data_IF_799171854919
#
_entry.id   IF_799171854919
#
_cell.length_a   1.000
_cell.length_b   1.000
_cell.length_c   1.000
_cell.angle_alpha   90.00
_cell.angle_beta   90.00
_cell.angle_gamma   90.00
#
_symmetry.space_group_name_H-M   'P 1'
#
loop_
_entity.id
_entity.type
_entity.pdbx_description
1 polymer ?
#
# COMPACT_ATOMS: atom_id res chain seq x y z
N UNK A 1 -47.95 -18.00 7.38
CA UNK A 1 -47.91 -16.65 8.32
C UNK A 1 -47.05 -15.98 8.12
N UNK A 2 -45.93 -15.52 7.58
CA UNK A 2 -44.76 -14.84 7.57
C UNK A 2 -44.53 -13.62 8.34
N UNK A 3 -44.09 -14.13 9.62
CA UNK A 3 -42.75 -12.35 10.33
C UNK A 3 -41.64 -12.55 10.82
N UNK A 4 -40.95 -12.97 9.65
CA UNK A 4 -39.50 -11.92 9.72
C UNK A 4 -39.51 -10.81 8.94
N UNK A 5 -39.46 -9.50 9.19
CA UNK A 5 -38.31 -9.18 9.20
C UNK A 5 -38.10 -7.74 10.08
N UNK A 6 -37.11 -7.86 11.19
CA UNK A 6 -36.96 -6.54 11.91
C UNK A 6 -35.90 -5.63 10.75
N UNK A 7 -36.51 -4.28 10.48
CA UNK A 7 -35.89 -3.76 9.34
C UNK A 7 -35.55 -2.56 9.82
N UNK A 8 -34.42 -2.18 10.65
CA UNK A 8 -33.91 -1.29 11.22
C UNK A 8 -32.97 -0.25 9.67
N UNK A 9 -33.74 0.15 8.75
CA UNK A 9 -33.17 0.95 7.72
C UNK A 9 -32.75 2.39 8.84
N UNK A 10 -31.55 2.65 9.00
CA UNK A 10 -30.85 3.75 8.97
C UNK A 10 -31.12 4.41 8.13
N UNK A 11 -31.67 5.64 7.83
CA UNK A 11 -31.38 6.78 6.62
C UNK A 11 -30.59 7.11 6.85
N UNK A 12 -29.14 6.59 6.35
CA UNK A 12 -27.95 7.36 6.23
C UNK A 12 -28.39 7.97 4.62
N UNK A 13 -27.91 9.21 4.90
CA UNK A 13 -28.39 10.15 3.55
C UNK A 13 -27.43 9.61 2.44
N UNK A 14 -27.68 9.05 1.35
CA UNK A 14 -27.45 9.30 -0.19
C UNK A 14 -27.17 10.26 -0.63
N UNK A 15 -25.49 10.90 -0.21
CA UNK A 15 -24.99 11.68 -0.80
C UNK A 15 -25.25 11.75 -2.36
N UNK A 16 -26.24 13.09 -2.90
CA UNK A 16 -26.17 12.70 -4.37
C UNK A 16 -25.20 13.56 -4.72
N UNK A 17 -24.38 13.03 -5.57
CA UNK A 17 -23.35 13.78 -6.05
C UNK A 17 -23.58 15.21 -7.08
N UNK A 18 -23.82 16.28 -5.84
CA UNK A 18 -23.81 17.38 -6.37
C UNK A 18 -22.91 18.26 -5.81
N UNK A 19 -21.95 18.42 -6.47
CA UNK A 19 -20.67 19.02 -6.48
C UNK A 19 -20.71 20.69 -6.02
N UNK A 20 -21.44 20.91 -4.91
CA UNK A 20 -21.21 22.18 -4.31
C UNK A 20 -21.35 21.64 -2.79
N UNK A 21 -20.71 20.85 -2.22
CA UNK A 21 -20.07 20.67 -1.04
C UNK A 21 -19.71 22.48 -0.12
N UNK A 22 -20.93 22.87 -0.29
CA UNK A 22 -20.16 24.22 0.82
C UNK A 22 -19.23 24.18 1.85
N UNK A 23 -18.53 24.28 2.19
CA UNK A 23 -17.94 23.96 3.23
C UNK A 23 -18.32 24.20 4.89
N UNK A 24 -18.95 22.99 5.63
CA UNK A 24 -20.13 23.04 6.87
C UNK A 24 -19.31 23.73 7.99
N UNK A 25 -18.61 25.25 7.31
CA UNK A 25 -18.33 25.90 8.33
C UNK A 25 -17.99 27.74 8.44
N UNK A 26 -18.34 28.61 9.37
CA UNK A 26 -17.95 29.65 8.54
C UNK A 26 -16.82 29.99 7.81
N UNK A 27 -16.29 31.21 7.06
CA UNK A 27 -15.63 32.11 6.27
C UNK A 27 -14.01 32.22 7.84
N UNK A 28 -14.58 32.32 8.59
CA UNK A 28 -13.42 32.60 9.56
C UNK A 28 -12.58 31.40 10.71
N UNK A 29 -13.85 30.26 10.65
CA UNK A 29 -13.38 28.92 10.92
C UNK A 29 -12.51 28.27 9.67
N UNK A 30 -12.78 28.65 8.23
CA UNK A 30 -11.86 28.20 7.51
C UNK A 30 -10.86 28.99 7.63
N UNK A 31 -10.65 30.21 7.33
CA UNK A 31 -9.05 30.47 7.42
C UNK A 31 -8.71 30.17 9.17
N UNK A 32 -8.73 29.91 9.95
CA UNK A 32 -8.35 29.12 11.11
C UNK A 32 -7.85 27.94 10.25
N UNK A 33 -8.39 26.95 10.07
CA UNK A 33 -8.08 25.78 9.58
C UNK A 33 -7.16 25.71 8.54
N UNK A 34 -7.45 26.80 7.51
CA UNK A 34 -6.20 27.42 6.33
C UNK A 34 -4.83 27.50 6.67
N UNK A 35 -4.56 28.32 8.54
CA UNK A 35 -3.65 28.63 8.92
C UNK A 35 -3.27 27.39 9.66
N UNK A 36 -3.50 26.52 10.35
CA UNK A 36 -3.35 25.35 10.77
C UNK A 36 -2.67 24.66 9.64
N UNK A 37 -2.88 24.10 8.69
CA UNK A 37 -2.92 23.15 7.75
C UNK A 37 -1.26 24.08 7.61
N UNK A 38 -1.19 25.15 6.80
CA UNK A 38 -0.13 26.07 6.66
C UNK A 38 1.20 25.53 7.56
N UNK A 39 0.47 25.48 9.34
CA UNK A 39 1.76 25.77 10.20
C UNK A 39 1.80 23.96 10.20
N UNK A 40 1.17 22.98 10.18
CA UNK A 40 1.61 21.78 10.01
C UNK A 40 2.51 21.70 8.76
N UNK A 41 2.20 22.09 7.51
CA UNK A 41 2.96 21.59 6.16
C UNK A 41 4.29 22.31 6.37
N UNK A 42 4.50 23.37 7.01
CA UNK A 42 5.32 23.77 7.52
C UNK A 42 6.92 23.22 8.61
N UNK A 43 5.99 22.37 9.43
CA UNK A 43 6.01 22.44 10.45
C UNK A 43 7.13 20.78 9.97
N UNK A 44 6.03 19.64 8.96
CA UNK A 44 6.25 18.56 8.16
C UNK A 44 8.04 18.60 7.26
N UNK A 45 7.57 19.76 6.88
CA UNK A 45 8.59 20.38 6.02
C UNK A 45 9.99 20.73 6.53
N UNK A 46 10.26 21.46 7.76
CA UNK A 46 11.00 21.73 8.33
C UNK A 46 11.96 20.12 9.00
N UNK A 47 11.07 19.27 9.03
CA UNK A 47 11.39 18.42 10.23
C UNK A 47 12.09 17.05 9.17
N UNK A 48 11.58 17.13 7.86
CA UNK A 48 12.18 16.28 6.27
C UNK A 48 13.23 16.75 6.17
N UNK A 49 13.97 18.05 6.16
CA UNK A 49 14.50 19.16 5.62
C UNK A 49 15.53 18.67 6.47
N UNK A 50 15.67 19.02 7.95
CA UNK A 50 16.33 18.73 8.76
C UNK A 50 16.93 16.99 8.88
N UNK A 51 16.01 16.14 8.69
CA UNK A 51 16.40 14.22 8.46
C UNK A 51 17.16 14.43 7.24
N UNK A 52 17.22 14.78 5.97
CA UNK A 52 17.56 15.01 4.59
C UNK A 52 19.36 15.78 4.95
N UNK A 53 19.29 16.63 5.93
CA UNK A 53 20.45 17.42 5.99
C UNK A 53 21.77 16.53 6.66
N UNK A 54 21.00 15.50 8.08
CA UNK A 54 21.42 15.25 8.86
C UNK A 54 22.17 13.81 8.46
N UNK A 55 21.65 13.26 7.64
CA UNK A 55 21.87 12.38 6.97
C UNK A 55 22.22 12.67 5.19
N UNK A 56 22.80 13.78 4.72
CA UNK A 56 23.30 14.15 3.24
C UNK A 56 24.10 12.84 2.69
N UNK A 57 25.06 12.60 3.52
CA UNK A 57 26.04 12.28 2.83
C UNK A 57 25.82 10.45 2.50
N UNK A 58 24.41 9.78 3.19
CA UNK A 58 24.13 8.71 2.69
C UNK A 58 23.13 9.17 1.45
N UNK A 59 22.16 9.98 1.44
CA UNK A 59 21.44 10.64 0.29
C UNK A 59 22.20 10.73 -1.30
N UNK A 60 23.76 11.06 -0.80
CA UNK A 60 24.35 11.36 -1.81
C UNK A 60 25.21 10.16 -2.79
N UNK A 61 24.99 8.92 -1.13
CA UNK A 61 25.75 7.67 -1.86
C UNK A 61 24.64 6.92 -2.89
N UNK A 62 23.04 7.33 -2.62
CA UNK A 62 22.33 6.60 -3.05
C UNK A 62 21.88 7.05 -4.51
N UNK A 63 22.17 8.46 -4.75
CA UNK A 63 21.81 9.11 -5.41
C UNK A 63 22.91 9.08 -6.76
N UNK A 64 24.14 8.75 -6.11
CA UNK A 64 25.46 7.68 -7.10
C UNK A 64 24.82 6.78 -7.66
N UNK A 65 24.66 5.57 -6.49
CA UNK A 65 24.14 4.40 -7.06
C UNK A 65 23.05 4.43 -7.93
N UNK A 66 21.89 5.14 -7.75
CA UNK A 66 21.02 5.21 -9.15
C UNK A 66 21.57 5.80 -10.18
N UNK A 67 22.80 6.06 -10.37
CA UNK A 67 23.07 6.83 -11.89
C UNK A 67 23.97 5.70 -12.51
N UNK A 68 24.47 4.37 -11.75
CA UNK A 68 25.01 3.33 -12.16
C UNK A 68 23.98 2.31 -12.17
N UNK A 69 23.16 2.07 -11.38
CA UNK A 69 21.94 1.13 -11.29
C UNK A 69 20.66 1.90 -11.55
N UNK A 70 19.71 1.76 -12.41
CA UNK A 70 18.39 2.25 -12.44
C UNK A 70 17.46 2.05 -11.29
N UNK A 71 17.79 0.88 -10.92
CA UNK A 71 16.93 0.33 -9.91
C UNK A 71 17.71 -0.49 -8.51
N UNK A 72 17.64 -0.08 -7.52
CA UNK A 72 18.34 -0.44 -6.16
C UNK A 72 16.90 -1.25 -5.62
N UNK A 73 17.69 -2.73 -5.06
CA UNK A 73 16.88 -3.66 -4.12
C UNK A 73 17.35 -3.40 -2.94
N UNK A 74 16.68 -3.68 -1.92
CA UNK A 74 16.82 -3.88 -0.43
C UNK A 74 17.84 -4.09 0.04
N UNK A 75 18.54 -5.08 -0.48
CA UNK A 75 20.23 -5.22 -0.23
C UNK A 75 20.89 -4.47 -0.32
N UNK A 76 20.82 -3.41 -1.46
CA UNK A 76 21.88 -2.46 -1.76
C UNK A 76 21.49 -0.94 -1.02
N UNK A 77 20.27 -0.73 0.03
CA UNK A 77 19.93 -0.14 0.38
C UNK A 77 20.64 -0.44 2.14
N UNK A 78 20.44 -1.43 2.60
CA UNK A 78 20.94 -2.28 3.61
C UNK A 78 22.38 -2.02 3.33
N UNK A 79 23.14 -2.00 2.80
CA UNK A 79 24.59 -1.64 2.15
C UNK A 79 25.01 -0.17 2.92
N UNK A 80 24.17 0.63 2.27
CA UNK A 80 24.40 2.00 2.09
C UNK A 80 24.11 2.59 3.81
N UNK A 81 22.48 2.31 3.91
CA UNK A 81 21.81 2.66 5.20
C UNK A 81 22.11 2.18 6.36
N UNK A 82 22.76 0.86 6.24
CA UNK A 82 22.73 -0.40 7.38
C UNK A 82 21.27 -0.95 7.70
N UNK A 83 21.27 -1.64 8.92
CA UNK A 83 19.66 -2.32 8.64
C UNK A 83 19.39 -1.51 9.96
N UNK A 84 17.54 -1.56 9.56
CA UNK A 84 16.25 -0.69 9.84
C UNK A 84 16.45 -0.54 11.42
N UNK A 85 16.63 0.31 11.80
CA UNK A 85 16.97 0.47 13.64
C UNK A 85 15.75 0.07 14.64
N UNK A 86 14.31 0.26 13.87
CA UNK A 86 12.86 -0.08 14.18
C UNK A 86 12.27 -1.43 13.45
N UNK A 87 11.81 -2.30 14.53
CA UNK A 87 11.37 -3.62 13.87
C UNK A 87 10.13 -3.32 13.22
N UNK A 88 9.81 -3.26 12.24
CA UNK A 88 8.70 -3.15 11.20
C UNK A 88 7.54 -4.36 12.53
N UNK A 89 6.50 -3.63 13.31
CA UNK A 89 5.75 -4.35 13.63
C UNK A 89 4.24 -4.82 12.66
N UNK A 90 4.83 -4.17 11.50
CA UNK A 90 3.47 -4.72 10.13
C UNK A 90 4.51 -4.81 8.96
N UNK A 91 4.11 -6.45 8.29
CA UNK A 91 4.88 -6.57 7.59
C UNK A 91 4.76 -5.18 6.21
N UNK A 92 5.66 -4.71 5.54
CA UNK A 92 5.65 -3.45 4.01
C UNK A 92 5.26 -4.19 3.26
N UNK A 93 5.08 -2.86 3.06
CA UNK A 93 4.31 -3.73 1.32
C UNK A 93 5.25 -4.29 0.15
N UNK A 94 6.25 -3.64 0.54
CA UNK A 94 7.62 -4.36 0.35
C UNK A 94 7.93 -6.15 0.47
N UNK A 95 7.81 -6.26 2.10
CA UNK A 95 7.67 -7.68 2.20
C UNK A 95 6.68 -8.58 1.66
N UNK A 96 5.57 -7.91 1.60
CA UNK A 96 4.38 -8.51 1.10
C UNK A 96 4.73 -8.84 -0.43
N UNK A 97 5.27 -7.63 -0.96
CA UNK A 97 5.66 -8.37 -2.36
C UNK A 97 7.06 -9.32 -2.61
N UNK A 98 8.03 -9.19 -1.84
CA UNK A 98 8.70 -9.89 -1.80
C UNK A 98 8.45 -11.41 -1.57
N UNK A 99 7.62 -11.98 -0.84
CA UNK A 99 6.93 -12.99 -0.13
C UNK A 99 5.99 -13.62 -1.48
N UNK A 100 5.12 -12.57 -1.83
CA UNK A 100 4.54 -13.51 -3.52
C UNK A 100 5.72 -14.15 -4.08
N UNK A 101 6.68 -13.36 -4.46
CA UNK A 101 7.83 -13.64 -5.18
C UNK A 101 8.40 -15.60 -4.85
N UNK A 102 8.26 -15.36 -3.47
CA UNK A 102 9.32 -16.72 -2.97
C UNK A 102 8.30 -18.22 -2.99
N UNK A 103 7.20 -17.67 -2.82
CA UNK A 103 6.29 -18.37 -3.08
C UNK A 103 5.69 -19.20 -4.87
N UNK A 104 6.22 -18.41 -5.12
CA UNK A 104 5.58 -18.91 -6.47
C UNK A 104 7.58 -19.67 -7.22
N UNK A 105 8.17 -19.10 -6.59
CA UNK A 105 9.79 -20.37 -6.75
C UNK A 105 9.47 -21.68 -6.31
N UNK A 106 8.98 -21.60 -4.71
CA UNK A 106 8.48 -22.81 -4.15
C UNK A 106 7.68 -23.84 -4.66
N UNK A 107 6.79 -23.58 -5.83
CA UNK A 107 5.88 -23.89 -6.34
C UNK A 107 6.99 -24.67 -8.01
N UNK A 108 8.08 -24.16 -8.44
CA UNK A 108 8.49 -24.52 -9.93
C UNK A 108 9.44 -25.34 -9.52
N UNK A 109 9.95 -25.52 -8.11
CA UNK A 109 11.16 -26.80 -7.68
C UNK A 109 10.45 -28.06 -7.23
N UNK A 110 9.82 -28.60 -8.05
CA UNK A 110 9.61 -29.97 -8.29
C UNK A 110 9.60 -31.26 -9.16
N UNK A 111 10.53 -31.80 -9.41
CA UNK A 111 10.72 -32.21 -11.03
C UNK A 111 10.68 -33.44 -10.73
N UNK A 112 10.14 -34.33 -12.27
CA UNK A 112 9.07 -35.31 -12.53
C UNK A 112 9.77 -36.69 -11.78
N UNK A 113 8.82 -37.99 -11.68
CA UNK A 113 8.46 -39.22 -12.31
C UNK A 113 7.47 -40.04 -11.61
N UNK A 114 6.76 -40.35 -12.07
CA UNK A 114 6.39 -41.73 -12.49
C UNK A 114 4.91 -41.50 -13.86
N UNK A 115 5.41 -42.40 -14.95
CA UNK A 115 4.01 -42.91 -15.66
C UNK A 115 3.08 -43.35 -14.97
N UNK A 116 2.49 -43.20 -15.78
CA UNK A 116 1.15 -44.54 -16.29
C UNK A 116 -0.34 -44.53 -16.18
N UNK A 117 -0.72 -43.69 -17.56
CA UNK A 117 -2.41 -44.50 -17.94
C UNK A 117 -3.64 -44.09 -16.97
N UNK A 118 -4.85 -44.10 -17.45
CA UNK A 118 -6.02 -43.86 -16.93
C UNK A 118 -6.91 -42.88 -17.26
N UNK A 119 -7.57 -42.74 -18.18
CA UNK A 119 -9.23 -41.96 -18.21
C UNK A 119 -10.06 -41.79 -17.57
N UNK A 120 -10.25 -40.21 -16.77
CA UNK A 120 -11.73 -40.34 -17.71
C UNK A 120 -11.99 -38.82 -17.21
N UNK A 121 -12.59 -38.32 -18.13
CA UNK A 121 -13.33 -36.97 -18.74
C UNK A 121 -14.37 -36.34 -17.65
N UNK A 122 -14.03 -35.30 -17.09
CA UNK A 122 -15.57 -34.33 -16.65
C UNK A 122 -15.18 -32.67 -17.01
N UNK A 123 -15.29 -32.36 -17.89
CA UNK A 123 -15.50 -30.91 -18.37
C UNK A 123 -16.58 -30.55 -17.51
N UNK A 124 -16.74 -29.77 -16.42
CA UNK A 124 -17.07 -28.31 -16.74
C UNK A 124 -18.36 -27.72 -15.93
N UNK A 125 -18.17 -25.56 -15.24
CA UNK A 125 -17.86 -25.14 -16.08
C UNK A 125 -17.28 -23.67 -15.41
N UNK A 126 -16.65 -22.65 -16.24
CA UNK A 126 -16.24 -21.10 -15.14
C UNK A 126 -17.30 -20.61 -14.71
N UNK A 127 -17.32 -20.10 -13.57
CA UNK A 127 -18.39 -19.43 -12.77
C UNK A 127 -17.87 -17.78 -12.96
N UNK A 128 -18.53 -17.44 -14.04
CA UNK A 128 -18.35 -16.13 -14.37
C UNK A 128 -19.07 -14.96 -13.09
N UNK A 129 -18.35 -14.40 -12.58
CA UNK A 129 -18.90 -13.55 -11.47
C UNK A 129 -19.60 -12.21 -11.88
N UNK A 130 -20.41 -11.67 -11.71
CA UNK A 130 -21.52 -10.56 -12.13
C UNK A 130 -20.74 -9.17 -11.67
N UNK A 131 -21.09 -8.06 -12.33
CA UNK A 131 -20.66 -6.66 -11.62
C UNK A 131 -22.03 -6.24 -11.31
#
# INVERSE_FOLDING_TARGET
>A
MVLVTRLVSSPFPQKEDSYEMTKPYSNETGAIIDSEVREWVGKAYGHTLQLIEKHKEQVAQIAELLLEKEVLHQEDLIRVLGERPFKSSEVSNYDIFVQGFEEEEKKVETPASRTTDGDEDQSSPIEVVPA
#
